data_IF_078056048177
#
_entry.id   IF_078056048177
#
_cell.length_a   1.000
_cell.length_b   1.000
_cell.length_c   1.000
_cell.angle_alpha   90.00
_cell.angle_beta   90.00
_cell.angle_gamma   90.00
#
_symmetry.space_group_name_H-M   'P 1'
#
loop_
_entity.id
_entity.type
_entity.pdbx_description
1 polymer ?
#
# COMPACT_ATOMS: atom_id res chain seq x y z
N UNK A 1 -18.43 -3.44 -13.41
CA UNK A 1 -17.22 -2.41 -13.17
C UNK A 1 -16.92 -1.99 -14.22
N UNK A 2 -16.64 -1.48 -15.15
CA UNK A 2 -15.19 -1.82 -16.21
C UNK A 2 -14.17 -1.33 -15.30
N UNK A 3 -13.18 -2.34 -15.42
CA UNK A 3 -11.89 -1.41 -15.28
C UNK A 3 -11.81 -0.63 -16.09
N UNK A 4 -11.22 0.45 -16.31
CA UNK A 4 -10.93 1.24 -16.68
C UNK A 4 -9.51 0.91 -16.71
N UNK A 5 -8.67 0.28 -17.77
CA UNK A 5 -7.57 0.13 -18.64
C UNK A 5 -7.31 1.50 -18.87
N UNK A 6 -5.89 1.68 -18.48
CA UNK A 6 -5.25 3.37 -18.57
C UNK A 6 -5.94 3.56 -20.36
N UNK A 7 -5.74 4.76 -20.54
CA UNK A 7 -6.57 4.97 -22.28
C UNK A 7 -5.27 4.36 -22.67
N UNK A 8 -5.48 3.57 -23.83
CA UNK A 8 -4.04 2.91 -24.85
C UNK A 8 -3.66 4.59 -25.27
N UNK A 9 -2.81 4.68 -25.03
CA UNK A 9 -1.68 6.03 -25.48
C UNK A 9 -1.22 5.17 -26.35
N UNK A 10 -1.31 6.17 -27.34
CA UNK A 10 -0.34 5.85 -28.93
C UNK A 10 1.28 5.82 -28.83
N UNK A 11 1.91 6.88 -27.49
CA UNK A 11 3.25 6.52 -27.33
C UNK A 11 3.59 5.78 -26.51
N UNK A 12 5.06 5.72 -27.56
CA UNK A 12 5.90 4.78 -26.96
C UNK A 12 6.84 5.33 -26.03
N UNK A 13 7.72 4.19 -25.13
CA UNK A 13 8.27 5.22 -23.93
C UNK A 13 9.45 5.45 -25.40
N UNK A 14 9.82 4.40 -26.24
CA UNK A 14 11.13 4.89 -27.33
C UNK A 14 10.93 6.52 -28.38
N UNK A 15 9.72 6.68 -28.46
CA UNK A 15 9.42 8.09 -29.07
C UNK A 15 9.75 9.27 -27.16
N UNK A 16 9.65 9.03 -26.64
CA UNK A 16 9.62 9.45 -25.56
C UNK A 16 10.77 10.30 -25.35
N UNK A 17 12.06 9.05 -25.00
CA UNK A 17 13.31 9.24 -25.02
C UNK A 17 14.02 9.76 -25.78
N UNK A 18 13.37 9.31 -26.95
CA UNK A 18 13.69 10.15 -28.64
C UNK A 18 13.36 11.57 -28.53
N UNK A 19 12.48 12.11 -27.93
CA UNK A 19 12.28 13.37 -28.27
C UNK A 19 13.07 14.23 -26.62
N UNK A 20 13.26 13.46 -25.49
CA UNK A 20 13.91 13.74 -24.16
C UNK A 20 15.55 14.02 -24.90
N UNK A 21 15.96 12.97 -25.71
CA UNK A 21 17.24 13.12 -26.13
C UNK A 21 17.45 14.40 -27.19
N UNK A 22 16.64 14.71 -27.78
CA UNK A 22 17.14 15.70 -28.48
C UNK A 22 16.71 17.19 -27.88
N UNK A 23 16.16 17.59 -26.73
CA UNK A 23 16.27 18.74 -25.63
C UNK A 23 17.65 19.48 -25.37
N UNK A 24 18.04 20.60 -25.26
CA UNK A 24 19.31 20.97 -24.46
C UNK A 24 19.78 20.73 -23.49
N UNK A 25 20.79 20.23 -22.53
CA UNK A 25 20.84 19.58 -21.84
C UNK A 25 20.22 20.32 -20.16
N UNK A 26 19.86 21.89 -20.23
CA UNK A 26 19.12 21.88 -19.14
C UNK A 26 17.64 21.22 -18.82
N UNK A 27 17.50 21.43 -20.55
CA UNK A 27 15.65 20.97 -20.45
C UNK A 27 15.64 19.67 -20.51
N UNK A 28 16.23 18.68 -20.87
CA UNK A 28 16.79 17.22 -20.77
C UNK A 28 16.68 17.12 -19.16
N UNK A 29 17.52 17.40 -18.28
CA UNK A 29 17.93 17.16 -17.09
C UNK A 29 16.35 18.01 -16.01
N UNK A 30 15.59 18.73 -16.67
CA UNK A 30 14.44 19.53 -15.91
C UNK A 30 13.68 18.12 -16.64
N UNK A 31 13.10 17.69 -17.51
CA UNK A 31 11.78 16.29 -18.18
C UNK A 31 12.41 15.48 -17.24
N UNK A 32 13.38 15.04 -16.85
CA UNK A 32 13.88 14.11 -16.61
C UNK A 32 13.68 14.02 -14.60
N UNK A 33 13.79 14.64 -14.67
CA UNK A 33 13.58 15.17 -12.89
C UNK A 33 11.99 15.14 -12.71
N UNK A 34 11.11 15.96 -13.72
CA UNK A 34 9.67 16.03 -13.34
C UNK A 34 9.06 14.42 -13.63
N UNK A 35 9.74 13.53 -14.60
CA UNK A 35 9.38 12.26 -14.71
C UNK A 35 10.07 11.44 -13.57
N UNK A 36 10.83 12.01 -13.08
CA UNK A 36 11.88 10.72 -11.69
C UNK A 36 11.28 9.39 -11.62
N UNK A 37 9.75 9.83 -11.07
CA UNK A 37 9.28 8.01 -11.15
C UNK A 37 10.10 6.99 -11.92
N UNK A 38 9.75 7.66 -13.39
CA UNK A 38 9.62 6.57 -14.52
C UNK A 38 11.00 6.76 -15.54
N UNK A 39 12.00 7.83 -15.52
CA UNK A 39 12.93 7.89 -15.87
C UNK A 39 13.98 8.38 -15.38
N UNK A 40 14.85 7.90 -14.98
CA UNK A 40 16.36 7.80 -14.51
C UNK A 40 17.21 9.15 -15.01
N UNK A 41 17.86 9.96 -14.34
CA UNK A 41 18.18 11.03 -14.78
C UNK A 41 19.85 10.05 -15.22
N UNK A 42 20.68 10.57 -16.64
CA UNK A 42 21.58 9.76 -17.07
C UNK A 42 22.91 10.50 -16.63
N UNK A 43 23.88 9.52 -16.47
CA UNK A 43 25.27 10.13 -16.00
C UNK A 43 25.34 11.40 -16.47
N UNK A 44 25.62 11.85 -17.50
CA UNK A 44 25.71 13.30 -18.45
C UNK A 44 25.21 14.04 -17.50
N UNK A 45 23.58 13.39 -17.31
CA UNK A 45 22.68 14.90 -16.52
C UNK A 45 23.06 14.80 -15.03
N UNK A 46 23.78 14.11 -14.31
CA UNK A 46 24.23 14.49 -12.91
C UNK A 46 25.71 15.28 -13.45
N UNK A 47 26.47 14.90 -13.93
CA UNK A 47 27.64 15.87 -14.35
C UNK A 47 27.34 17.32 -14.58
N UNK A 48 26.18 17.21 -15.37
CA UNK A 48 25.75 18.62 -15.69
C UNK A 48 24.59 19.43 -14.71
N UNK A 49 24.00 18.90 -13.80
CA UNK A 49 23.64 19.02 -12.60
C UNK A 49 24.75 19.74 -11.26
N UNK A 50 25.72 18.66 -11.24
CA UNK A 50 26.75 19.18 -10.19
C UNK A 50 27.52 20.50 -10.76
N UNK A 51 28.05 20.64 -12.37
CA UNK A 51 28.71 21.60 -12.49
C UNK A 51 27.94 22.94 -12.67
N UNK A 52 26.92 22.68 -12.62
CA UNK A 52 25.65 24.09 -12.27
C UNK A 52 25.61 24.65 -11.04
N UNK A 53 26.00 23.56 -9.72
CA UNK A 53 25.99 23.99 -8.65
C UNK A 53 26.33 25.31 -7.89
N UNK A 54 25.10 25.77 -6.97
CA UNK A 54 25.52 26.90 -6.56
C UNK A 54 25.93 26.67 -4.87
N UNK A 55 27.57 26.64 -4.41
CA UNK A 55 28.06 26.37 -3.69
C UNK A 55 27.03 26.98 -2.35
N UNK A 56 27.32 26.13 -1.61
CA UNK A 56 26.28 26.11 -0.13
C UNK A 56 26.77 27.03 0.57
N UNK A 57 27.87 27.75 0.25
CA UNK A 57 28.52 28.26 1.51
C UNK A 57 27.73 29.83 0.67
N UNK A 58 27.16 30.10 0.23
CA UNK A 58 26.54 31.58 -0.77
C UNK A 58 25.09 31.32 0.13
N UNK A 59 24.78 30.12 0.81
CA UNK A 59 23.37 30.69 1.57
C UNK A 59 23.85 30.62 3.29
N UNK A 60 24.33 31.94 3.68
CA UNK A 60 24.53 32.40 5.00
C UNK A 60 25.42 33.88 4.89
N UNK A 61 24.60 34.80 4.88
CA UNK A 61 25.00 36.12 5.24
C UNK A 61 26.64 36.34 5.21
N UNK A 62 27.55 36.33 4.84
CA UNK A 62 28.92 36.16 4.61
C UNK A 62 28.61 37.25 3.15
N UNK A 63 28.39 38.71 3.60
CA UNK A 63 29.29 39.31 2.40
C UNK A 63 30.62 39.79 2.54
N UNK A 64 30.74 38.69 1.55
CA UNK A 64 32.67 38.85 1.64
C UNK A 64 32.36 39.77 0.56
N UNK A 65 32.47 41.49 1.15
CA UNK A 65 33.05 42.25 0.21
C UNK A 65 34.52 42.22 -0.10
N UNK A 66 34.60 42.26 -1.44
CA UNK A 66 35.60 42.22 -2.51
C UNK A 66 35.49 40.92 -3.26
N UNK A 67 34.62 41.55 -4.55
CA UNK A 67 34.96 40.31 -6.01
C UNK A 67 35.68 39.11 -6.16
N UNK A 68 35.12 38.22 -5.49
CA UNK A 68 35.58 36.71 -5.74
C UNK A 68 34.83 36.31 -6.65
N UNK A 69 35.24 36.76 -7.83
CA UNK A 69 35.08 35.90 -9.12
C UNK A 69 35.80 34.94 -8.66
N UNK A 70 34.93 33.67 -8.23
CA UNK A 70 35.76 32.84 -8.55
C UNK A 70 35.39 32.12 -9.87
N UNK A 71 36.83 32.32 -10.37
CA UNK A 71 36.92 32.24 -12.20
C UNK A 71 36.13 30.77 -12.28
N UNK A 72 35.61 30.69 -12.96
CA UNK A 72 35.10 29.25 -14.07
C UNK A 72 36.16 28.58 -14.36
N UNK A 73 37.27 29.00 -14.54
CA UNK A 73 38.61 28.85 -15.09
C UNK A 73 39.66 27.95 -13.93
N UNK A 74 39.53 27.93 -12.83
CA UNK A 74 40.48 27.18 -11.94
C UNK A 74 39.78 26.28 -10.84
N UNK A 75 38.54 25.36 -11.53
CA UNK A 75 38.75 24.01 -10.82
C UNK A 75 39.06 23.04 -11.68
N UNK A 76 40.46 22.43 -11.82
CA UNK A 76 40.86 21.29 -12.17
C UNK A 76 40.01 20.08 -12.57
N UNK A 77 39.04 19.81 -12.69
CA UNK A 77 37.63 18.94 -12.80
C UNK A 77 36.78 18.93 -11.88
N UNK A 78 36.18 18.26 -12.47
CA UNK A 78 34.32 18.41 -11.22
C UNK A 78 35.22 17.60 -10.24
N UNK A 79 34.72 18.27 -9.07
CA UNK A 79 34.68 17.61 -7.58
C UNK A 79 33.80 16.22 -7.85
N UNK A 80 34.54 15.23 -7.16
CA UNK A 80 33.62 13.72 -7.34
C UNK A 80 32.63 14.05 -5.78
N UNK A 81 32.88 14.54 -5.10
CA UNK A 81 31.55 14.78 -4.07
C UNK A 81 30.42 15.34 -4.32
N UNK A 82 30.67 16.32 -5.30
CA UNK A 82 29.30 16.88 -5.97
C UNK A 82 28.75 16.42 -6.91
N UNK A 83 29.37 15.42 -7.43
CA UNK A 83 28.46 14.40 -8.53
C UNK A 83 28.06 13.17 -7.24
N UNK A 84 28.73 13.07 -6.50
CA UNK A 84 27.75 12.02 -5.20
C UNK A 84 26.91 12.58 -4.25
N UNK A 85 27.18 13.83 -4.23
CA UNK A 85 25.67 14.71 -3.45
C UNK A 85 24.84 14.81 -5.07
N UNK A 86 24.61 15.29 -5.53
CA UNK A 86 23.36 14.74 -6.60
C UNK A 86 23.32 14.07 -6.84
N UNK A 87 23.83 12.70 -6.89
CA UNK A 87 23.64 11.38 -7.09
C UNK A 87 22.97 10.82 -5.96
N UNK A 88 23.07 10.78 -4.73
CA UNK A 88 22.49 10.65 -3.65
C UNK A 88 20.98 11.16 -3.66
N UNK A 89 20.84 12.46 -3.73
CA UNK A 89 19.62 13.31 -3.60
C UNK A 89 18.90 13.19 -4.73
N UNK A 90 19.05 12.48 -5.54
CA UNK A 90 18.30 12.01 -7.26
C UNK A 90 17.74 10.56 -6.36
N UNK A 91 18.72 9.85 -5.91
CA UNK A 91 18.25 8.20 -5.68
C UNK A 91 17.38 8.49 -4.61
N UNK A 92 17.04 9.00 -3.35
CA UNK A 92 16.48 9.46 -2.50
C UNK A 92 15.08 9.59 -2.98
N UNK A 93 14.85 10.85 -3.79
CA UNK A 93 13.31 11.43 -3.81
C UNK A 93 12.81 10.18 -4.57
N UNK A 94 13.79 9.48 -5.71
CA UNK A 94 13.41 8.60 -6.90
C UNK A 94 13.21 7.47 -5.84
N UNK A 95 13.93 7.03 -4.68
CA UNK A 95 12.94 5.88 -4.10
C UNK A 95 12.12 6.15 -3.28
N UNK A 96 11.95 7.28 -2.60
CA UNK A 96 10.51 7.93 -2.24
C UNK A 96 9.03 7.86 -3.01
N UNK A 97 9.36 8.33 -4.13
CA UNK A 97 8.27 8.12 -5.39
C UNK A 97 7.95 7.23 -5.86
N UNK A 98 8.49 6.18 -5.96
CA UNK A 98 8.29 4.76 -6.80
C UNK A 98 8.16 4.23 -5.36
N UNK A 99 8.70 4.40 -4.46
CA UNK A 99 8.21 3.40 -3.02
C UNK A 99 6.42 4.01 -2.79
N UNK A 100 6.02 5.31 -2.65
CA UNK A 100 4.85 5.17 -2.77
C UNK A 100 3.70 4.79 -4.00
N UNK A 101 4.29 5.04 -5.52
CA UNK A 101 3.82 4.26 -5.97
C UNK A 101 3.54 3.09 -6.22
N UNK A 102 4.52 2.26 -5.51
CA UNK A 102 4.46 0.45 -5.48
C UNK A 102 3.54 -0.06 -4.05
N UNK A 103 3.55 0.57 -3.16
CA UNK A 103 2.57 1.05 -1.95
C UNK A 103 1.34 1.16 -2.49
N UNK A 104 0.85 1.89 -3.24
CA UNK A 104 -0.12 2.42 -3.72
C UNK A 104 -0.91 1.33 -4.61
N UNK A 105 0.15 0.56 -5.81
CA UNK A 105 -0.13 -0.25 -7.12
C UNK A 105 -0.34 -1.67 -5.62
N UNK A 106 0.39 -1.99 -4.90
CA UNK A 106 0.17 -3.35 -4.32
C UNK A 106 -1.25 -2.71 -3.58
N UNK A 107 -1.17 -1.81 -2.78
CA UNK A 107 -2.62 -1.56 -2.18
C UNK A 107 -3.67 -2.12 -2.85
N UNK A 108 -4.25 -0.99 -4.28
CA UNK A 108 -4.77 -1.37 -5.21
C UNK A 108 -5.40 -2.66 -5.74
N UNK A 109 -4.45 -3.56 -6.36
CA UNK A 109 -4.85 -4.97 -6.47
C UNK A 109 -4.98 -5.62 -5.28
N UNK A 110 -4.33 -5.21 -3.86
CA UNK A 110 -4.97 -6.16 -2.61
C UNK A 110 -6.48 -6.37 -2.69
N UNK A 111 -6.79 -4.99 -2.42
CA UNK A 111 -8.25 -4.63 -2.55
C UNK A 111 -9.14 -5.09 -3.82
N UNK A 112 -8.72 -5.24 -4.76
CA UNK A 112 -9.28 -5.47 -5.91
C UNK A 112 -9.53 -7.18 -5.54
N UNK A 113 -8.43 -7.91 -5.12
CA UNK A 113 -8.28 -9.19 -5.29
C UNK A 113 -9.11 -9.54 -3.99
N UNK A 114 -9.66 -9.00 -2.98
CA UNK A 114 -9.91 -9.06 -1.62
C UNK A 114 -11.49 -8.87 -2.28
N UNK A 115 -11.87 -7.67 -3.12
CA UNK A 115 -13.70 -7.83 -3.24
C UNK A 115 -13.85 -8.64 -4.13
N UNK A 116 -13.15 -8.93 -4.99
CA UNK A 116 -13.63 -10.39 -5.81
C UNK A 116 -13.79 -11.41 -4.75
N UNK A 117 -12.83 -11.95 -4.18
CA UNK A 117 -13.20 -13.06 -2.60
C UNK A 117 -14.25 -12.98 -2.29
N UNK A 118 -14.42 -11.54 -1.16
CA UNK A 118 -15.33 -11.18 -0.42
C UNK A 118 -16.76 -11.33 -1.85
N UNK A 119 -16.39 -11.01 -2.52
CA UNK A 119 -18.35 -11.23 -3.73
C UNK A 119 -18.53 -12.62 -3.80
N UNK A 120 -17.90 -13.51 -3.89
CA UNK A 120 -18.03 -15.20 -3.98
C UNK A 120 -18.40 -15.57 -2.76
N UNK A 121 -17.84 -14.96 -1.45
CA UNK A 121 -18.23 -15.21 0.14
C UNK A 121 -19.42 -14.98 0.13
N UNK A 122 -20.16 -13.67 -0.21
CA UNK A 122 -21.72 -13.10 -0.27
C UNK A 122 -22.48 -13.67 -1.05
N UNK A 123 -21.70 -14.30 -2.47
CA UNK A 123 -22.63 -15.27 -3.38
C UNK A 123 -22.79 -16.07 -2.75
N UNK A 124 -21.46 -17.01 -2.15
CA UNK A 124 -22.09 -18.54 -1.63
C UNK A 124 -23.12 -18.73 -0.20
N UNK A 125 -22.97 -17.24 0.51
CA UNK A 125 -24.02 -17.31 1.89
C UNK A 125 -25.14 -16.96 1.56
N UNK A 126 -25.57 -16.49 0.06
CA UNK A 126 -26.93 -15.93 -0.53
C UNK A 126 -27.58 -17.01 -0.48
N UNK A 127 -26.59 -18.08 -1.31
CA UNK A 127 -27.06 -19.48 -1.60
C UNK A 127 -27.66 -20.17 -1.07
N UNK A 128 -26.71 -20.26 0.45
CA UNK A 128 -26.71 -21.36 1.88
C UNK A 128 -28.07 -20.45 2.36
N UNK A 129 -28.07 -19.21 2.55
CA UNK A 129 -29.31 -18.68 3.20
C UNK A 129 -30.88 -19.06 1.76
N UNK A 130 -30.60 -19.22 0.94
CA UNK A 130 -31.63 -19.34 0.07
C UNK A 130 -32.19 -20.83 -0.27
N UNK A 131 -31.25 -21.99 -0.01
CA UNK A 131 -31.60 -23.37 -0.02
C UNK A 131 -31.24 -23.81 1.28
N UNK A 132 -30.76 -23.50 2.22
CA UNK A 132 -30.62 -24.50 3.65
C UNK A 132 -31.59 -23.47 4.43
N UNK A 133 -31.95 -22.34 4.48
CA UNK A 133 -32.93 -21.31 5.42
C UNK A 133 -34.16 -20.98 5.00
N UNK A 134 -34.63 -21.44 3.25
CA UNK A 134 -35.66 -20.66 3.04
C UNK A 134 -36.19 -19.11 3.06
N UNK A 135 -35.34 -18.71 3.01
CA UNK A 135 -34.81 -17.39 3.18
C UNK A 135 -35.29 -16.57 1.35
N UNK A 136 -36.23 -15.92 1.58
CA UNK A 136 -37.32 -15.48 0.04
C UNK A 136 -36.08 -13.82 -0.24
N UNK A 137 -36.00 -13.67 -1.21
CA UNK A 137 -35.51 -12.17 -1.88
C UNK A 137 -35.86 -11.08 -0.99
N UNK A 138 -37.16 -11.26 -0.53
CA UNK A 138 -37.52 -9.72 0.09
C UNK A 138 -36.72 -9.71 1.80
N UNK A 139 -36.38 -10.80 2.35
CA UNK A 139 -35.97 -10.77 3.73
C UNK A 139 -34.55 -10.83 3.55
N UNK A 140 -33.80 -11.08 2.40
CA UNK A 140 -32.51 -11.23 2.16
C UNK A 140 -32.29 -9.30 1.43
N UNK A 141 -32.91 -8.51 1.03
CA UNK A 141 -33.16 -7.17 0.98
C UNK A 141 -32.79 -6.37 2.63
N UNK A 142 -33.50 -7.19 3.44
CA UNK A 142 -33.96 -6.38 4.57
C UNK A 142 -32.72 -6.71 5.19
N UNK A 143 -32.27 -8.16 5.45
CA UNK A 143 -30.62 -8.62 6.07
C UNK A 143 -29.91 -7.39 5.48
N UNK A 144 -29.46 -7.22 3.89
CA UNK A 144 -28.77 -5.96 3.31
C UNK A 144 -29.23 -4.50 3.75
N UNK A 145 -30.43 -3.78 4.18
CA UNK A 145 -30.75 -3.13 4.48
C UNK A 145 -30.41 -2.71 6.48
N UNK A 146 -30.51 -3.97 7.05
CA UNK A 146 -29.73 -4.50 8.11
C UNK A 146 -28.40 -4.49 8.34
N UNK A 147 -27.60 -4.47 7.94
CA UNK A 147 -25.97 -4.77 7.43
C UNK A 147 -25.55 -3.70 8.42
N UNK A 148 -26.20 -2.03 8.00
CA UNK A 148 -25.18 -0.91 8.86
C UNK A 148 -25.51 -0.93 10.36
N UNK A 149 -26.89 -1.50 10.60
CA UNK A 149 -27.06 -1.35 11.75
C UNK A 149 -26.84 -1.85 13.06
N UNK A 150 -26.35 -3.71 12.65
CA UNK A 150 -26.25 -4.51 13.81
C UNK A 150 -24.66 -4.21 14.49
N UNK A 151 -24.71 -4.89 15.59
CA UNK A 151 -23.91 -4.86 16.59
C UNK A 151 -22.55 -6.13 16.05
N UNK A 152 -22.35 -6.87 15.53
CA UNK A 152 -21.64 -7.92 15.05
C UNK A 152 -21.14 -8.47 16.18
N UNK A 153 -20.10 -8.50 16.57
CA UNK A 153 -19.38 -8.51 17.29
C UNK A 153 -19.87 -8.86 18.96
N UNK A 154 -21.10 -8.04 19.71
CA UNK A 154 -21.84 -8.25 19.97
C UNK A 154 -22.84 -9.63 19.97
N UNK A 155 -23.82 -9.56 18.64
CA UNK A 155 -24.60 -10.28 18.25
C UNK A 155 -24.00 -12.11 18.10
N UNK A 156 -23.04 -12.03 17.47
CA UNK A 156 -22.05 -13.50 17.24
C UNK A 156 -22.00 -14.21 18.68
N UNK A 157 -21.37 -13.17 19.66
CA UNK A 157 -21.08 -13.23 21.43
C UNK A 157 -22.70 -14.16 22.02
N UNK A 158 -23.46 -13.18 21.85
CA UNK A 158 -25.00 -13.70 22.16
C UNK A 158 -25.24 -15.28 21.25
N UNK A 159 -25.27 -15.28 20.01
CA UNK A 159 -25.54 -16.27 19.25
C UNK A 159 -24.99 -17.95 20.16
N UNK A 160 -23.43 -17.05 19.81
CA UNK A 160 -22.98 -18.46 20.66
C UNK A 160 -23.01 -19.08 22.20
N UNK A 161 -23.03 -17.99 22.71
CA UNK A 161 -23.75 -18.50 24.36
C UNK A 161 -25.12 -18.85 24.76
N UNK A 162 -26.18 -18.58 23.62
CA UNK A 162 -27.44 -19.27 23.51
C UNK A 162 -26.75 -20.57 23.02
N UNK A 163 -26.26 -21.29 21.77
CA UNK A 163 -26.42 -22.30 21.33
C UNK A 163 -25.32 -23.28 22.71
N UNK A 164 -24.40 -22.34 23.53
CA UNK A 164 -23.50 -23.07 24.50
C UNK A 164 -24.52 -23.80 25.71
N UNK A 165 -26.15 -22.86 26.15
CA UNK A 165 -27.06 -23.19 26.92
C UNK A 165 -28.22 -23.69 26.48
N UNK A 166 -28.03 -24.41 24.87
CA UNK A 166 -29.16 -24.94 24.70
C UNK A 166 -30.31 -24.16 23.96
N UNK A 167 -30.45 -23.02 24.60
CA UNK A 167 -31.68 -21.80 23.78
C UNK A 167 -32.14 -22.04 22.69
N UNK A 168 -31.51 -22.08 21.74
CA UNK A 168 -31.49 -22.50 20.31
C UNK A 168 -31.17 -23.77 19.52
N UNK A 169 -32.36 -23.87 18.87
CA UNK A 169 -32.09 -25.06 17.40
C UNK A 169 -31.17 -25.17 16.86
N UNK A 170 -30.21 -26.52 16.09
CA UNK A 170 -29.40 -26.30 14.98
C UNK A 170 -30.21 -25.73 14.09
N UNK A 171 -30.95 -25.32 13.08
CA UNK A 171 -31.64 -24.90 11.80
C UNK A 171 -31.72 -23.06 12.56
N UNK A 172 -32.26 -23.00 13.80
CA UNK A 172 -32.22 -21.38 13.75
C UNK A 172 -30.95 -20.94 14.10
N UNK A 173 -30.00 -21.51 14.20
CA UNK A 173 -28.42 -20.78 15.19
C UNK A 173 -28.50 -20.87 13.37
N UNK A 174 -27.86 -21.98 12.64
CA UNK A 174 -27.37 -21.16 11.32
C UNK A 174 -28.18 -20.34 10.74
N UNK A 175 -29.41 -20.41 10.35
CA UNK A 175 -30.40 -19.19 10.24
C UNK A 175 -29.13 -18.12 10.86
N UNK A 176 -29.52 -17.57 11.98
CA UNK A 176 -29.40 -16.28 12.38
C UNK A 176 -27.50 -16.03 12.05
N UNK A 177 -26.80 -17.28 11.69
CA UNK A 177 -25.14 -17.81 12.23
C UNK A 177 -24.50 -16.82 10.60
N UNK A 178 -25.66 -17.42 9.56
CA UNK A 178 -25.56 -16.82 8.00
C UNK A 178 -25.97 -15.75 7.58
N UNK A 179 -27.39 -15.18 8.76
CA UNK A 179 -27.77 -14.10 8.21
C UNK A 179 -26.74 -13.00 9.13
N UNK A 180 -26.16 -13.30 9.98
CA UNK A 180 -25.11 -12.11 10.68
C UNK A 180 -23.45 -12.43 9.41
N UNK A 181 -23.14 -13.45 9.35
CA UNK A 181 -22.53 -14.14 8.40
C UNK A 181 -21.92 -12.84 6.94
N UNK A 182 -23.24 -12.52 6.05
CA UNK A 182 -23.88 -11.69 4.89
C UNK A 182 -24.00 -10.58 5.50
N UNK A 183 -24.31 -10.26 6.83
CA UNK A 183 -24.04 -8.72 7.17
C UNK A 183 -22.61 -8.40 6.85
N UNK A 184 -21.77 -8.98 8.13
CA UNK A 184 -20.37 -9.06 8.01
C UNK A 184 -19.57 -8.62 7.09
N UNK A 185 -19.89 -9.56 6.05
CA UNK A 185 -19.13 -9.38 4.44
C UNK A 185 -19.98 -8.35 3.89
N UNK A 186 -21.05 -8.21 3.84
CA UNK A 186 -21.37 -6.53 2.99
C UNK A 186 -20.92 -5.34 3.45
N UNK A 187 -20.72 -5.00 5.01
CA UNK A 187 -20.10 -4.40 5.21
C UNK A 187 -18.52 -4.09 4.99
N UNK A 188 -17.62 -5.38 5.42
CA UNK A 188 -16.29 -5.39 4.80
C UNK A 188 -16.17 -4.97 3.28
N UNK A 189 -16.70 -5.48 2.69
CA UNK A 189 -17.02 -5.13 1.09
C UNK A 189 -17.17 -3.76 1.01
N UNK A 190 -18.50 -3.16 1.52
CA UNK A 190 -18.38 -1.34 1.73
C UNK A 190 -17.47 -0.79 2.09
N UNK A 191 -16.78 -1.09 3.03
CA UNK A 191 -15.51 -0.57 3.75
C UNK A 191 -14.47 -0.54 2.90
N UNK A 192 -14.17 -2.00 1.99
CA UNK A 192 -12.98 -2.35 1.30
C UNK A 192 -13.59 -1.57 -0.14
N UNK A 193 -14.69 -1.34 -1.11
CA UNK A 193 -14.83 -0.39 -1.78
C UNK A 193 -14.33 0.63 -1.62
N UNK A 194 -14.88 1.94 -0.63
CA UNK A 194 -14.27 3.06 -0.23
C UNK A 194 -13.33 2.94 0.16
N UNK A 195 -12.10 2.17 0.69
CA UNK A 195 -10.61 2.10 0.86
C UNK A 195 -9.83 2.33 -0.97
N UNK A 196 -10.75 1.47 -2.04
CA UNK A 196 -10.27 1.12 -2.78
C UNK A 196 -10.30 2.49 -3.74
N UNK A 197 -11.94 3.31 -4.00
CA UNK A 197 -11.79 4.10 -4.24
C UNK A 197 -10.98 4.97 -3.78
N UNK A 198 -10.48 5.80 -2.59
CA UNK A 198 -9.42 6.57 -1.87
C UNK A 198 -8.34 6.16 -2.71
N UNK A 199 -7.47 4.97 -2.67
CA UNK A 199 -6.34 4.40 -3.18
C UNK A 199 -6.05 4.69 -4.54
N UNK A 200 -7.83 4.22 -5.51
CA UNK A 200 -7.12 5.10 -6.61
C UNK A 200 -7.08 5.98 -7.26
N UNK A 201 -7.96 7.35 -6.42
CA UNK A 201 -7.77 8.61 -6.62
C UNK A 201 -6.05 9.10 -5.58
N UNK A 202 -5.87 8.74 -5.03
CA UNK A 202 -4.14 8.95 -4.72
C UNK A 202 -3.68 8.26 -5.79
N UNK A 203 -3.57 7.09 -5.94
CA UNK A 203 -2.64 6.99 -7.31
C UNK A 203 -2.91 7.88 -8.44
N UNK A 204 -3.84 8.02 -8.85
CA UNK A 204 -4.04 8.58 -9.83
C UNK A 204 -3.32 10.37 -9.65
N UNK A 205 -3.38 11.13 -8.63
CA UNK A 205 -2.69 12.44 -8.01
C UNK A 205 -1.15 12.17 -7.68
N UNK A 206 -1.14 10.73 -7.29
CA UNK A 206 0.27 10.77 -7.28
C UNK A 206 1.34 10.46 -8.52
N UNK A 207 0.35 9.33 -9.40
CA UNK A 207 0.92 9.50 -10.97
C UNK A 207 1.10 10.92 -11.99
N UNK A 208 0.37 11.76 -11.74
CA UNK A 208 0.25 13.12 -12.07
C UNK A 208 0.61 14.21 -11.46
N UNK A 209 1.37 14.07 -10.05
CA UNK A 209 2.11 15.12 -9.77
C UNK A 209 3.02 15.35 -9.73
N UNK A 210 3.97 16.37 -10.36
CA UNK A 210 5.28 16.30 -10.68
C UNK A 210 6.06 17.34 -8.88
N UNK A 211 7.25 16.81 -9.25
CA UNK A 211 8.53 17.50 -7.95
C UNK A 211 8.08 19.00 -7.85
N UNK A 212 8.31 18.99 -6.56
CA UNK A 212 8.09 20.83 -6.29
C UNK A 212 8.83 21.63 -7.04
N UNK A 213 9.24 23.07 -6.94
CA UNK A 213 10.17 23.70 -6.98
C UNK A 213 11.57 24.15 -6.36
N UNK A 214 10.84 23.64 -4.78
CA UNK A 214 11.66 23.43 -3.91
C UNK A 214 12.52 22.04 -3.71
N UNK A 215 12.04 21.16 -4.34
CA UNK A 215 12.33 19.83 -4.34
C UNK A 215 14.00 19.43 -5.37
N UNK A 216 13.19 20.56 -6.51
CA UNK A 216 13.65 20.28 -7.69
C UNK A 216 14.99 21.18 -7.37
N UNK A 217 15.03 21.77 -6.72
CA UNK A 217 16.04 23.23 -6.43
C UNK A 217 17.29 22.51 -5.33
N UNK A 218 16.37 21.33 -4.81
CA UNK A 218 17.14 20.91 -3.29
C UNK A 218 17.92 19.79 -4.54
N UNK A 219 17.56 19.05 -4.87
CA UNK A 219 18.32 17.68 -5.91
C UNK A 219 19.61 18.79 -6.64
N UNK A 220 19.13 19.34 -7.58
CA UNK A 220 20.03 20.56 -8.35
C UNK A 220 21.12 21.22 -7.49
N UNK A 221 21.24 21.18 -6.62
CA UNK A 221 21.26 22.27 -5.69
C UNK A 221 21.60 23.87 -5.89
N UNK A 222 20.46 24.37 -6.50
CA UNK A 222 20.37 25.80 -7.05
C UNK A 222 19.09 26.57 -6.23
N UNK A 223 18.60 27.52 -7.12
CA UNK A 223 18.63 28.60 -5.92
C UNK A 223 16.83 28.25 -6.45
N UNK A 224 15.87 28.56 -5.82
CA UNK A 224 14.14 27.95 -6.54
C UNK A 224 13.76 29.42 -7.53
N UNK A 225 14.41 30.14 -7.81
CA UNK A 225 14.15 31.54 -8.46
C UNK A 225 14.17 30.86 -10.15
N UNK A 226 15.35 30.33 -10.33
CA UNK A 226 15.97 29.65 -11.49
C UNK A 226 14.77 28.59 -12.09
N UNK A 227 14.66 27.75 -10.94
CA UNK A 227 13.79 26.38 -11.56
C UNK A 227 12.46 26.65 -12.29
N UNK A 228 11.57 27.54 -11.87
CA UNK A 228 10.19 28.15 -12.33
C UNK A 228 10.24 28.29 -13.48
N UNK A 229 11.34 29.12 -13.94
CA UNK A 229 11.44 29.34 -15.55
C UNK A 229 12.15 28.41 -16.26
N UNK A 230 12.87 27.93 -15.06
CA UNK A 230 13.59 26.30 -16.49
C UNK A 230 12.69 25.36 -17.09
N UNK A 231 11.58 25.28 -15.94
CA UNK A 231 10.21 24.05 -15.97
C UNK A 231 9.50 24.37 -16.98
N UNK A 232 8.85 25.16 -17.10
CA UNK A 232 8.06 26.07 -18.28
C UNK A 232 8.68 25.67 -19.53
N UNK A 233 9.79 26.28 -19.63
CA UNK A 233 10.82 25.78 -20.85
C UNK A 233 11.15 25.00 -21.53
N UNK A 234 11.49 23.95 -20.61
CA UNK A 234 11.78 22.45 -20.26
C UNK A 234 10.72 21.61 -21.29
N UNK A 235 9.56 22.06 -20.14
CA UNK A 235 7.88 21.06 -20.82
C UNK A 235 7.87 21.68 -21.89
N UNK A 236 7.47 22.82 -22.65
CA UNK A 236 7.53 23.73 -23.43
C UNK A 236 8.24 22.91 -24.59
N UNK A 237 9.59 22.95 -24.67
CA UNK A 237 10.06 22.46 -25.72
C UNK A 237 10.35 20.55 -25.94
N UNK A 238 9.64 20.47 -24.94
CA UNK A 238 9.74 19.08 -24.70
C UNK A 238 8.20 18.41 -25.53
N UNK A 239 7.38 19.31 -25.59
CA UNK A 239 5.61 18.75 -25.67
C UNK A 239 5.68 19.14 -27.56
N UNK A 240 7.11 20.54 -28.06
CA UNK A 240 7.32 20.74 -29.36
C UNK A 240 7.97 19.52 -30.00
N UNK A 241 8.82 19.01 -29.30
CA UNK A 241 9.98 17.70 -29.68
C UNK A 241 9.36 16.78 -29.90
N UNK A 242 8.10 16.11 -29.10
CA UNK A 242 7.05 15.00 -29.34
C UNK A 242 6.15 15.14 -30.29
N UNK A 243 5.57 16.26 -30.62
CA UNK A 243 4.92 16.69 -31.47
C UNK A 243 5.30 16.82 -33.02
N UNK A 244 6.40 16.84 -32.73
CA UNK A 244 7.86 16.59 -34.70
C UNK A 244 7.63 15.50 -34.54
N UNK A 245 8.46 15.09 -33.64
CA UNK A 245 8.52 13.00 -33.34
C UNK A 245 7.41 12.26 -34.21
N UNK A 246 5.91 12.09 -33.74
CA UNK A 246 4.64 12.18 -33.57
C UNK A 246 4.30 12.45 -35.30
N UNK A 247 4.88 13.25 -35.95
CA UNK A 247 4.08 13.87 -36.87
C UNK A 247 2.87 14.71 -37.16
N UNK A 248 2.47 15.01 -35.89
CA UNK A 248 1.37 15.36 -35.13
C UNK A 248 1.33 16.97 -35.54
N UNK A 249 0.08 17.36 -36.61
CA UNK A 249 0.16 18.74 -36.39
C UNK A 249 -0.15 19.43 -35.59
N UNK A 250 0.44 19.74 -33.97
CA UNK A 250 0.07 20.70 -33.10
C UNK A 250 -0.76 21.58 -33.57
N UNK A 251 -1.91 21.85 -32.99
CA UNK A 251 -2.44 23.28 -33.51
C UNK A 251 -1.89 24.20 -32.25
N UNK A 252 -1.11 24.80 -32.19
CA UNK A 252 -0.40 25.92 -31.30
C UNK A 252 -1.32 26.91 -30.46
N UNK A 253 -2.30 26.56 -31.20
CA UNK A 253 -3.78 27.87 -30.24
C UNK A 253 -4.14 26.62 -29.17
N UNK A 254 -4.09 25.55 -29.19
CA UNK A 254 -4.83 24.56 -28.71
C UNK A 254 -4.11 24.43 -27.52
N UNK A 255 -2.47 24.30 -27.41
CA UNK A 255 -1.49 23.61 -27.30
C UNK A 255 -1.36 24.94 -25.63
N UNK A 256 -1.05 26.28 -26.58
CA UNK A 256 -1.27 27.32 -25.66
C UNK A 256 -2.02 27.71 -24.74
N UNK A 257 -3.43 27.24 -24.92
CA UNK A 257 -4.80 27.23 -23.87
C UNK A 257 -4.70 25.89 -23.02
N UNK A 258 -4.19 25.03 -23.26
CA UNK A 258 -3.80 23.73 -22.35
C UNK A 258 -2.52 24.17 -21.32
N UNK A 259 -1.53 24.63 -21.74
CA UNK A 259 -0.72 25.17 -20.87
C UNK A 259 -1.08 25.99 -20.19
N UNK A 260 -1.90 27.10 -20.60
CA UNK A 260 -2.22 28.30 -19.53
C UNK A 260 -3.64 27.92 -18.65
N UNK A 261 -4.32 26.86 -19.62
CA UNK A 261 -5.81 26.35 -18.23
C UNK A 261 -5.41 25.04 -17.53
N UNK A 262 -4.29 24.34 -17.38
CA UNK A 262 -4.20 23.24 -16.83
C UNK A 262 -2.61 23.15 -16.25
N UNK A 263 -1.51 23.39 -17.24
CA UNK A 263 0.07 23.12 -16.23
C UNK A 263 0.33 24.54 -15.56
N UNK A 264 0.09 25.60 -15.60
CA UNK A 264 0.42 26.77 -14.83
C UNK A 264 0.75 26.43 -13.18
N UNK A 265 -1.21 25.82 -12.60
CA UNK A 265 -1.22 25.48 -11.40
C UNK A 265 -0.86 24.42 -10.94
N UNK A 266 -0.16 23.47 -11.53
CA UNK A 266 -0.44 22.00 -11.48
C UNK A 266 1.23 21.88 -11.56
N UNK A 267 2.19 22.35 -12.01
CA UNK A 267 3.48 22.87 -12.36
C UNK A 267 4.32 23.94 -11.28
N UNK A 268 3.50 24.65 -10.73
CA UNK A 268 3.59 25.84 -9.61
C UNK A 268 3.72 24.91 -8.27
N UNK A 269 4.44 24.58 -7.83
CA UNK A 269 4.67 23.26 -6.75
C UNK A 269 3.67 23.85 -5.69
N UNK A 270 2.58 23.58 -5.40
CA UNK A 270 1.20 24.02 -4.39
C UNK A 270 1.53 24.34 -3.31
N UNK A 271 1.63 25.38 -2.38
CA UNK A 271 2.16 26.55 -1.26
C UNK A 271 2.07 24.93 -0.23
N UNK A 272 2.68 25.36 0.31
CA UNK A 272 3.16 24.17 1.89
C UNK A 272 2.06 23.70 2.79
N UNK A 273 0.45 23.58 2.65
CA UNK A 273 -0.34 23.58 2.97
C UNK A 273 -1.70 22.58 2.19
N UNK A 274 -1.17 22.08 1.56
CA UNK A 274 -2.43 21.85 0.33
C UNK A 274 -2.08 20.12 0.19
N UNK A 275 -2.68 19.45 1.27
CA UNK A 275 -2.91 18.62 1.23
C UNK A 275 -3.76 18.14 0.67
N UNK A 276 -3.24 16.65 -0.47
CA UNK A 276 -5.04 16.17 -1.23
C UNK A 276 -5.85 16.80 -1.87
N UNK A 277 -5.72 17.83 -2.69
CA UNK A 277 -6.97 19.15 -2.43
C UNK A 277 -6.95 19.44 -4.17
N UNK A 278 -5.69 19.37 -4.66
CA UNK A 278 -6.24 19.98 -6.37
C UNK A 278 -7.06 18.60 -7.48
N UNK A 279 -8.65 19.28 -7.34
CA UNK A 279 -9.00 18.23 -8.32
C UNK A 279 -8.70 17.77 -9.62
N UNK A 280 -8.62 15.99 -10.19
CA UNK A 280 -8.22 15.79 -11.36
C UNK A 280 -9.23 16.53 -12.57
N UNK A 281 -8.59 17.42 -13.04
CA UNK A 281 -8.94 17.90 -14.83
C UNK A 281 -8.96 16.62 -14.89
N UNK A 282 -9.91 16.54 -15.63
CA UNK A 282 -9.82 15.54 -16.79
C UNK A 282 -9.36 15.78 -17.90
N UNK A 283 -8.51 15.70 -18.34
CA UNK A 283 -7.37 15.78 -19.84
C UNK A 283 -6.61 14.78 -20.21
N UNK A 284 -7.84 13.62 -20.64
CA UNK A 284 -7.51 12.78 -21.83
C UNK A 284 -7.25 13.60 -23.05
N UNK A 285 -5.95 14.62 -23.02
CA UNK A 285 -6.03 15.35 -24.49
C UNK A 285 -4.79 16.00 -24.70
N UNK A 286 -3.42 16.21 -23.50
CA UNK A 286 -2.43 16.68 -23.90
C UNK A 286 -1.54 16.12 -23.78
N UNK A 287 -0.31 16.48 -24.88
CA UNK A 287 0.79 14.93 -24.88
C UNK A 287 1.50 15.15 -23.63
N UNK A 288 1.86 15.67 -22.59
CA UNK A 288 2.15 15.85 -21.68
C UNK A 288 1.81 14.95 -20.96
N UNK A 289 0.39 14.98 -20.50
CA UNK A 289 -0.07 13.76 -19.35
C UNK A 289 -0.62 12.60 -20.43
N UNK A 290 -0.77 12.66 -21.50
CA UNK A 290 -0.34 11.29 -22.20
C UNK A 290 1.64 10.51 -21.66
N UNK A 291 2.10 11.23 -22.23
CA UNK A 291 3.75 10.76 -21.62
C UNK A 291 3.59 10.33 -20.06
N UNK A 292 2.80 11.15 -19.51
CA UNK A 292 3.11 10.30 -17.83
C UNK A 292 1.91 8.83 -17.95
N UNK A 293 0.90 9.03 -18.76
CA UNK A 293 0.29 7.86 -18.35
C UNK A 293 0.64 6.47 -19.34
N UNK A 294 1.52 7.10 -20.20
CA UNK A 294 2.39 5.74 -21.00
C UNK A 294 3.62 5.73 -20.38
N UNK A 295 4.48 6.30 -19.25
CA UNK A 295 5.37 5.71 -18.85
C UNK A 295 5.25 5.29 -17.38
N UNK A 296 3.81 5.63 -16.95
CA UNK A 296 3.25 5.06 -15.76
C UNK A 296 2.17 3.51 -15.86
N UNK A 297 2.04 3.30 -17.42
CA UNK A 297 1.85 1.96 -17.47
C UNK A 297 2.91 0.63 -17.62
N UNK A 298 3.91 1.21 -17.92
CA UNK A 298 5.26 0.35 -17.50
C UNK A 298 5.29 -0.45 -16.15
N UNK A 299 5.15 -1.44 -15.61
CA UNK A 299 5.65 -1.55 -14.50
C UNK A 299 6.73 -0.91 -13.52
N UNK A 300 6.81 -0.31 -12.63
CA UNK A 300 8.15 -0.10 -12.02
C UNK A 300 8.84 -1.06 -11.85
N UNK A 301 10.12 -1.35 -11.71
CA UNK A 301 11.01 -2.06 -11.16
C UNK A 301 11.00 -2.28 -9.64
N UNK A 302 10.65 -3.88 -9.22
CA UNK A 302 10.04 -3.87 -7.48
C UNK A 302 11.46 -3.22 -6.84
N UNK A 303 10.90 -2.54 -6.21
CA UNK A 303 12.03 -2.05 -4.77
C UNK A 303 12.15 -3.08 -3.63
N UNK A 304 13.00 -2.96 -2.87
CA UNK A 304 13.30 -3.87 -1.62
C UNK A 304 12.86 -2.85 -0.29
N UNK A 305 11.65 -3.36 -0.20
CA UNK A 305 11.21 -2.59 1.05
C UNK A 305 11.95 -2.30 2.28
N UNK A 306 12.16 -1.46 3.10
CA UNK A 306 12.80 -1.13 3.85
C UNK A 306 12.18 -1.43 5.36
N UNK A 307 13.13 -2.20 6.46
CA UNK A 307 12.01 -2.40 7.52
C UNK A 307 11.57 -1.68 8.08
N UNK A 308 10.09 -2.51 8.72
CA UNK A 308 9.22 -1.65 8.85
C UNK A 308 9.75 -0.96 10.44
N UNK A 309 8.68 0.33 10.63
CA UNK A 309 9.63 1.17 11.58
C UNK A 309 8.29 1.11 12.50
N UNK A 310 7.49 0.39 12.25
CA UNK A 310 6.21 0.53 13.80
C UNK A 310 7.00 -0.60 14.91
N UNK A 311 6.56 -0.39 16.53
CA UNK A 311 6.76 -1.15 17.58
C UNK A 311 6.73 -2.51 17.61
N UNK A 312 5.44 -2.85 16.86
CA UNK A 312 5.53 -4.05 16.81
C UNK A 312 6.19 -4.82 15.01
N UNK A 313 7.17 -3.73 14.82
CA UNK A 313 7.57 -5.02 13.55
C UNK A 313 8.70 -5.28 13.79
N UNK A 314 8.19 -6.83 12.48
CA UNK A 314 9.10 -8.19 12.90
C UNK A 314 8.36 -9.40 13.74
N UNK A 315 7.63 -8.46 14.73
CA UNK A 315 6.80 -9.66 15.70
C UNK A 315 6.16 -10.63 15.17
N UNK A 316 5.92 -11.65 15.47
CA UNK A 316 4.99 -13.14 15.27
C UNK A 316 3.37 -12.43 14.98
N UNK A 317 3.36 -11.78 16.50
CA UNK A 317 1.71 -11.48 16.34
C UNK A 317 1.19 -10.32 15.35
N UNK A 318 2.18 -8.94 14.99
CA UNK A 318 1.69 -8.52 13.56
C UNK A 318 1.69 -9.38 12.84
N UNK A 319 2.73 -10.42 12.67
CA UNK A 319 2.88 -11.56 11.37
C UNK A 319 0.89 -12.01 11.19
N UNK A 320 1.04 -12.78 11.91
CA UNK A 320 -0.47 -13.10 12.02
C UNK A 320 -1.60 -12.23 11.82
N UNK A 321 -1.71 -11.40 12.38
CA UNK A 321 -2.63 -10.32 12.02
C UNK A 321 -2.60 -10.11 10.48
N UNK A 322 -1.23 -9.33 9.95
CA UNK A 322 -1.37 -9.49 8.25
C UNK A 322 -1.71 -10.78 7.56
N UNK A 323 -1.81 -11.46 8.05
CA UNK A 323 -2.28 -13.13 7.24
C UNK A 323 -3.35 -12.94 6.98
N UNK A 324 -4.45 -12.56 9.13
CA UNK A 324 -5.33 -12.39 8.74
C UNK A 324 -6.14 -11.63 7.96
N UNK A 325 -5.58 -10.36 7.73
CA UNK A 325 -6.48 -9.58 7.07
C UNK A 325 -6.04 -9.71 5.56
N UNK A 326 -5.26 -10.33 5.06
CA UNK A 326 -4.62 -11.26 3.80
C UNK A 326 -5.55 -11.86 3.39
N UNK A 327 -6.60 -12.34 4.00
CA UNK A 327 -7.33 -13.61 3.70
C UNK A 327 -9.12 -12.90 4.68
N UNK A 328 -8.90 -11.83 4.86
CA UNK A 328 -10.17 -10.84 5.31
C UNK A 328 -11.10 -11.42 6.30
N UNK A 329 -10.51 -12.22 6.83
CA UNK A 329 -10.99 -13.05 8.42
C UNK A 329 -10.50 -12.05 9.57
N UNK A 330 -9.51 -10.89 9.52
CA UNK A 330 -9.63 -9.90 10.40
C UNK A 330 -11.04 -9.37 11.20
N UNK A 331 -11.22 -9.60 12.32
CA UNK A 331 -12.34 -8.57 12.64
C UNK A 331 -12.44 -7.26 12.89
N UNK A 332 -13.76 -6.74 12.66
CA UNK A 332 -14.23 -5.53 12.20
C UNK A 332 -13.18 -4.24 12.95
N UNK A 333 -13.27 -4.42 14.46
CA UNK A 333 -12.40 -3.57 14.79
C UNK A 333 -11.11 -3.52 14.72
N UNK A 334 -10.21 -5.02 14.29
CA UNK A 334 -8.99 -5.20 15.26
C UNK A 334 -8.31 -4.29 13.32
N UNK A 335 -9.18 -4.64 12.27
CA UNK A 335 -9.17 -4.45 11.11
C UNK A 335 -9.14 -2.81 10.96
N UNK A 336 -10.15 -2.21 10.86
CA UNK A 336 -9.99 -0.68 11.65
C UNK A 336 -8.94 -0.20 12.10
N UNK A 337 -8.34 -0.16 13.19
CA UNK A 337 -7.23 0.27 14.21
C UNK A 337 -5.87 -0.67 13.02
N UNK A 338 -6.06 -1.38 12.90
CA UNK A 338 -4.75 -1.80 11.87
C UNK A 338 -4.42 -1.30 10.69
N UNK A 339 -5.69 -0.73 9.79
CA UNK A 339 -5.94 -0.38 8.54
C UNK A 339 -4.34 0.97 8.52
N UNK A 340 -4.28 2.25 9.07
CA UNK A 340 -3.93 3.51 8.93
C UNK A 340 -2.35 2.55 9.18
N UNK A 341 -2.15 2.28 10.05
CA UNK A 341 -0.66 1.74 10.12
C UNK A 341 0.29 0.93 9.06
N UNK A 342 -0.71 -0.70 8.70
CA UNK A 342 -0.30 -1.44 7.90
C UNK A 342 -0.03 -0.49 6.43
N UNK A 343 -1.39 0.01 6.07
CA UNK A 343 -1.39 0.55 4.70
C UNK A 343 -0.32 1.60 3.96
N UNK A 344 0.31 2.54 5.39
CA UNK A 344 1.28 3.22 4.92
C UNK A 344 2.55 2.90 4.78
N UNK A 345 2.93 1.03 5.09
CA UNK A 345 4.13 0.79 5.09
C UNK A 345 4.15 -0.19 4.22
N UNK A 346 5.01 -0.19 3.27
CA UNK A 346 5.72 -1.27 1.94
C UNK A 346 5.86 -2.26 2.43
N UNK A 347 6.94 -2.50 3.30
CA UNK A 347 7.18 -3.92 4.23
C UNK A 347 5.89 -4.28 4.50
N UNK A 348 4.91 -3.98 5.51
CA UNK A 348 3.53 -4.53 6.02
C UNK A 348 2.69 -5.53 4.79
N UNK A 349 2.49 -4.09 3.41
CA UNK A 349 2.34 -4.67 2.48
C UNK A 349 2.57 -5.89 1.63
N UNK A 350 3.71 -5.64 1.74
CA UNK A 350 4.54 -7.02 0.52
C UNK A 350 3.96 -8.33 1.69
N UNK A 351 4.16 -7.95 2.86
CA UNK A 351 3.85 -9.33 3.47
C UNK A 351 2.01 -9.47 3.41
N UNK A 352 1.28 -8.65 3.51
CA UNK A 352 -0.02 -9.33 3.37
C UNK A 352 -0.17 -9.64 1.92
N UNK A 353 0.58 -8.94 0.71
CA UNK A 353 0.47 -9.50 -0.75
C UNK A 353 0.96 -10.85 -0.94
N UNK A 354 2.28 -10.93 -0.04
CA UNK A 354 2.76 -12.11 -0.47
C UNK A 354 1.70 -13.47 0.55
N UNK A 355 1.37 -13.53 1.63
CA UNK A 355 0.29 -14.38 2.26
C UNK A 355 -1.40 -14.23 1.47
N UNK A 356 -1.56 -13.38 0.92
CA UNK A 356 -2.95 -13.17 -0.15
C UNK A 356 -2.53 -14.54 -1.08
N UNK A 357 -1.75 -13.94 -1.77
CA UNK A 357 -1.01 -14.72 -3.16
C UNK A 357 -1.07 -16.47 -2.52
N UNK A 358 -0.10 -16.44 -1.37
CA UNK A 358 -0.44 -17.94 -0.97
C UNK A 358 -1.23 -18.63 -0.64
N UNK A 359 -2.68 -18.09 0.34
CA UNK A 359 -3.67 -17.93 0.83
C UNK A 359 -4.32 -19.15 -0.39
N UNK A 360 -4.26 -18.77 -1.67
CA UNK A 360 -4.78 -19.19 -3.16
C UNK A 360 -6.68 -18.95 -2.74
N UNK A 361 -6.61 -17.71 -1.91
CA UNK A 361 -8.29 -16.71 -2.25
C UNK A 361 -8.77 -16.47 -3.68
N UNK A 362 -7.55 -15.57 -4.53
CA UNK A 362 -7.74 -15.54 -5.78
C UNK A 362 -7.60 -16.67 -7.12
N UNK A 363 -8.64 -17.01 -7.27
CA UNK A 363 -9.34 -18.17 -8.21
C UNK A 363 -10.15 -19.48 -7.56
N UNK A 364 -10.25 -18.95 -6.22
CA UNK A 364 -12.03 -19.94 -5.76
C UNK A 364 -12.57 -20.00 -6.54
N UNK A 365 -13.28 -21.50 -6.60
CA UNK A 365 -14.71 -21.49 -7.00
C UNK A 365 -15.62 -21.19 -6.22
N UNK A 366 -16.68 -21.03 -7.02
CA UNK A 366 -17.92 -20.46 -5.64
C UNK A 366 -17.92 -22.08 -5.09
N UNK A 367 -18.15 -22.99 -5.64
CA UNK A 367 -18.53 -24.85 -4.33
C UNK A 367 -17.57 -24.72 -3.66
N UNK A 368 -15.91 -24.46 -3.93
CA UNK A 368 -15.39 -24.49 -2.68
C UNK A 368 -15.86 -23.55 -1.32
N UNK A 369 -15.93 -22.20 -1.64
CA UNK A 369 -16.38 -21.00 -1.12
C UNK A 369 -17.45 -21.58 -0.19
N UNK A 370 -18.71 -22.25 -0.90
CA UNK A 370 -19.96 -22.72 -0.38
C UNK A 370 -19.50 -23.65 0.49
N UNK A 371 -18.63 -24.09 0.75
CA UNK A 371 -18.35 -25.88 1.41
C UNK A 371 -17.70 -25.04 2.62
N UNK A 372 -16.99 -24.04 2.58
CA UNK A 372 -15.90 -22.92 3.36
C UNK A 372 -16.97 -22.29 4.59
N UNK A 373 -18.35 -21.75 3.83
CA UNK A 373 -19.31 -20.36 4.43
C UNK A 373 -19.86 -22.37 5.49
N UNK A 374 -20.33 -22.89 4.86
CA UNK A 374 -21.00 -24.18 5.65
C UNK A 374 -20.23 -24.43 6.54
N UNK A 375 -18.91 -24.89 6.29
CA UNK A 375 -18.27 -25.29 7.59
C UNK A 375 -18.07 -24.74 8.73
N UNK A 376 -18.16 -23.42 8.75
CA UNK A 376 -17.73 -22.23 9.71
C UNK A 376 -19.43 -21.52 10.05
N UNK A 377 -20.33 -22.15 9.34
CA UNK A 377 -21.64 -21.73 10.26
C UNK A 377 -21.99 -22.82 10.57
N UNK A 378 -21.66 -23.86 10.73
CA UNK A 378 -22.36 -25.05 11.23
C UNK A 378 -22.57 -25.03 12.64
N UNK A 379 -23.47 -25.59 13.34
CA UNK A 379 -23.88 -25.62 14.78
C UNK A 379 -22.80 -26.15 15.79
N UNK A 380 -22.09 -25.45 17.05
CA UNK A 380 -21.18 -26.21 17.51
C UNK A 380 -21.60 -27.39 18.19
N UNK A 381 -21.00 -28.53 17.44
CA UNK A 381 -21.32 -30.09 18.37
C UNK A 381 -20.16 -29.67 19.44
N UNK A 382 -20.17 -29.82 20.37
CA UNK A 382 -19.60 -30.73 21.41
C UNK A 382 -19.53 -31.91 21.48
N UNK A 383 -17.99 -31.96 21.12
CA UNK A 383 -17.79 -34.07 20.81
C UNK A 383 -18.14 -34.34 21.89
N UNK A 384 -19.24 -35.56 21.99
CA UNK A 384 -19.19 -35.80 23.20
C UNK A 384 -18.00 -37.11 23.58
N UNK A 385 -17.30 -36.62 24.51
CA UNK A 385 -16.47 -37.24 24.88
C UNK A 385 -16.58 -39.27 24.57
N UNK A 386 -16.30 -39.97 23.97
CA UNK A 386 -16.38 -41.14 22.89
C UNK A 386 -17.04 -41.41 24.73
N UNK A 387 -17.73 -42.23 24.87
CA UNK A 387 -18.22 -42.84 26.19
C UNK A 387 -17.51 -43.97 26.65
N UNK A 388 -17.12 -44.21 27.41
CA UNK A 388 -15.89 -45.33 27.92
C UNK A 388 -16.43 -46.15 27.54
N UNK A 389 -15.82 -47.03 26.38
CA UNK A 389 -16.38 -48.82 26.11
C UNK A 389 -16.04 -49.18 27.91
N UNK A 390 -17.22 -49.77 28.48
CA UNK A 390 -17.03 -49.90 29.43
C UNK A 390 -16.39 -51.46 29.66
N UNK A 391 -14.96 -50.73 29.85
CA UNK A 391 -13.55 -51.41 29.83
C UNK A 391 -13.88 -52.47 31.58
N UNK A 392 -13.83 -53.65 31.31
CA UNK A 392 -13.74 -54.41 32.26
C UNK A 392 -12.44 -54.35 33.53
N UNK A 393 -12.48 -54.47 34.69
CA UNK A 393 -11.98 -54.16 35.73
C UNK A 393 -10.48 -54.63 35.49
N UNK A 394 -9.66 -53.52 35.29
CA UNK A 394 -8.48 -53.68 35.67
C UNK A 394 -8.02 -53.73 37.09
N UNK A 395 -6.72 -54.89 37.15
CA UNK A 395 -6.56 -55.38 38.56
C UNK A 395 -5.62 -54.61 39.35
N UNK A 396 -5.94 -53.79 40.62
CA UNK A 396 -5.67 -53.42 41.79
C UNK A 396 -3.57 -53.32 41.38
N UNK A 397 -3.15 -52.13 40.80
CA UNK A 397 -2.03 -51.48 41.23
C UNK A 397 -1.96 -50.51 42.29
N UNK A 398 -1.03 -51.20 43.64
CA UNK A 398 -1.01 -50.22 44.69
C UNK A 398 0.06 -48.84 44.18
N UNK A 399 -1.58 -47.80 45.36
CA UNK A 399 -0.70 -46.12 45.10
C UNK A 399 0.04 -46.64 46.07
N UNK A 400 1.87 -46.51 45.63
CA UNK A 400 3.07 -46.05 46.32
C UNK A 400 2.82 -44.65 46.09
N UNK A 401 2.86 -43.92 47.09
CA UNK A 401 2.83 -42.57 47.34
C UNK A 401 4.41 -42.18 47.11
N UNK A 402 3.85 -40.56 46.41
CA UNK A 402 4.88 -39.42 45.88
C UNK A 402 6.23 -39.23 46.94
N UNK A 403 5.62 -39.27 47.89
CA UNK A 403 6.92 -38.91 48.95
C UNK A 403 8.03 -40.17 49.27
N UNK A 404 7.62 -41.09 48.97
CA UNK A 404 8.85 -42.19 49.00
C UNK A 404 9.81 -42.12 47.97
N UNK A 405 9.20 -42.19 46.84
CA UNK A 405 10.37 -41.49 45.60
C UNK A 405 11.13 -40.52 45.85
N UNK A 406 11.10 -39.80 46.41
CA UNK A 406 11.70 -38.43 46.61
C UNK A 406 13.19 -38.31 47.99
N UNK A 407 12.79 -39.42 48.94
CA UNK A 407 13.61 -39.73 49.58
C UNK A 407 15.25 -39.27 49.37
N UNK A 408 15.55 -40.12 48.19
CA UNK A 408 17.24 -40.66 47.61
C UNK A 408 17.75 -39.36 47.16
N UNK A 409 16.83 -38.15 46.69
CA UNK A 409 17.61 -36.64 46.28
C UNK A 409 17.51 -35.56 47.62
N UNK A 410 17.42 -35.66 48.72
CA UNK A 410 18.23 -34.99 50.09
C UNK A 410 19.15 -35.50 50.61
N UNK A 411 20.45 -34.68 49.54
CA UNK A 411 21.62 -34.96 49.63
C UNK A 411 22.12 -34.53 51.65
N UNK A 412 22.09 -35.06 52.54
CA UNK A 412 23.25 -35.19 53.18
C UNK A 412 24.90 -35.14 52.77
N UNK A 413 25.03 -33.98 52.70
CA UNK A 413 26.77 -33.53 52.37
C UNK A 413 26.89 -32.62 54.06
N UNK A 414 27.68 -32.92 54.86
CA UNK A 414 28.52 -32.74 55.81
C UNK A 414 29.24 -31.77 56.11
N UNK A 415 29.36 -30.29 56.70
CA UNK A 415 30.56 -29.95 56.67
C UNK A 415 30.84 -28.84 57.12
N UNK A 416 31.20 -28.65 58.30
CA UNK A 416 31.96 -27.46 59.16
C UNK A 416 31.50 -26.27 59.37
N UNK A 417 31.13 -26.08 61.03
CA UNK A 417 32.13 -24.96 61.67
C UNK A 417 31.52 -23.62 61.41
N UNK A 418 30.58 -22.59 62.80
CA UNK A 418 31.02 -21.27 63.19
C UNK A 418 30.14 -20.84 63.32
N UNK A 419 29.83 -20.87 64.68
CA UNK A 419 29.36 -19.75 65.55
C UNK A 419 28.92 -18.44 65.32
N UNK A 420 27.81 -17.86 65.90
CA UNK A 420 27.56 -16.80 67.09
C UNK A 420 27.01 -15.57 65.79
N UNK A 421 25.68 -15.43 66.27
CA UNK A 421 25.19 -14.29 66.98
C UNK A 421 24.59 -13.20 65.90
N UNK A 422 23.87 -12.09 66.38
CA UNK A 422 22.81 -10.76 66.41
C UNK A 422 22.12 -10.87 64.94
#
# INVERSE_FOLDING_TARGET
MTTTAPPQTTLTRAQIETAIAALQPVQRVMVRLLLLPYLDPTPEDIVFMARERSEPNMRAGLKQGGRSQVAHDKISGLPKDWIVAVETKVQQFQTQLRSQLTRLNLLADFLTDCLAGLQLEITATEQLLASECEIGPESLEDLRAQAKLSPLTYALKKLAARADKGEIEEADYVRERLSLEYQARLRQRDRFKKRLNLVLLERQASILSSLSDEFLAEIWCIAVGPITNRRVKAVQAYVNALASTLKSGLDAASFAAAVNAGLGPRLAGGSKNEGIGSKPVDLAGDLWTQTILALAADPIAPITPKPCEHPEGGTKGLTAKLRSLAIYELGEDEEVKMWPRTVQCLNCLTVVRAAQQESGIVGRSLDEVVVRVKTRSAFPRKEAAPAAQEAAPAPEAEALDLEERLRPFIGDDAGQVGAKSW
#
